data_IF_436767764987
#
_entry.id   IF_436767764987
#
_cell.length_a   1.000
_cell.length_b   1.000
_cell.length_c   1.000
_cell.angle_alpha   90.00
_cell.angle_beta   90.00
_cell.angle_gamma   90.00
#
_symmetry.space_group_name_H-M   'P 1'
#
loop_
_entity.id
_entity.type
_entity.pdbx_description
1 polymer ?
#
# COMPACT_ATOMS: atom_id res chain seq x y z
N UNK A 1 -16.69 -29.36 27.20
CA UNK A 1 -16.24 -28.40 27.18
C UNK A 1 -14.78 -28.33 28.67
N UNK A 2 -13.42 -28.37 28.15
CA UNK A 2 -12.61 -28.97 29.34
C UNK A 2 -12.74 -28.10 30.84
N UNK A 3 -13.66 -26.51 30.68
CA UNK A 3 -13.51 -25.55 31.68
C UNK A 3 -14.63 -26.67 32.38
N UNK A 4 -15.47 -27.86 31.98
CA UNK A 4 -16.73 -27.84 32.48
C UNK A 4 -16.22 -29.62 33.64
N UNK A 5 -15.35 -30.03 32.59
CA UNK A 5 -14.72 -30.75 33.15
C UNK A 5 -13.62 -30.70 34.71
N UNK A 6 -13.50 -29.18 34.56
CA UNK A 6 -12.62 -28.92 35.53
C UNK A 6 -13.73 -28.86 36.65
N UNK A 7 -14.71 -27.70 36.46
CA UNK A 7 -15.81 -27.50 37.26
C UNK A 7 -16.23 -28.86 38.21
N UNK A 8 -16.55 -29.90 37.25
CA UNK A 8 -16.52 -31.32 37.40
C UNK A 8 -16.02 -31.86 38.11
N UNK A 9 -14.76 -31.47 38.77
CA UNK A 9 -13.46 -32.06 39.80
C UNK A 9 -12.56 -33.56 38.72
N UNK A 10 -13.18 -33.77 37.64
CA UNK A 10 -12.55 -34.89 36.85
C UNK A 10 -11.14 -35.28 36.76
N UNK A 11 -10.57 -33.70 36.30
CA UNK A 11 -9.56 -33.15 35.98
C UNK A 11 -9.06 -32.24 37.07
N UNK A 12 -7.33 -32.69 36.96
CA UNK A 12 -6.34 -32.04 37.96
C UNK A 12 -5.92 -30.69 37.16
N UNK A 13 -5.86 -29.39 37.97
CA UNK A 13 -5.40 -28.23 37.10
C UNK A 13 -4.25 -28.03 36.63
N UNK A 14 -3.18 -29.26 37.02
CA UNK A 14 -1.57 -29.24 36.09
C UNK A 14 -2.20 -30.14 34.40
N UNK A 15 -3.29 -30.63 34.61
CA UNK A 15 -3.17 -31.82 33.39
C UNK A 15 -4.12 -30.31 32.54
N UNK A 16 -4.95 -29.91 32.57
CA UNK A 16 -5.42 -28.50 32.32
C UNK A 16 -4.44 -28.04 31.56
N UNK A 17 -3.83 -26.82 32.81
CA UNK A 17 -2.78 -25.72 32.34
C UNK A 17 -1.67 -26.53 31.33
N UNK A 18 -1.34 -27.70 31.02
CA UNK A 18 -0.36 -27.74 29.92
C UNK A 18 -1.22 -28.42 28.59
N UNK A 19 -2.18 -29.03 29.00
CA UNK A 19 -3.36 -29.01 27.75
C UNK A 19 -3.80 -27.46 26.75
N UNK A 20 -3.83 -26.71 27.58
CA UNK A 20 -4.07 -25.09 27.59
C UNK A 20 -2.89 -24.16 26.91
N UNK A 21 -1.54 -24.91 27.33
CA UNK A 21 -1.05 -23.74 27.27
C UNK A 21 -0.73 -22.60 27.76
N UNK A 22 -1.47 -22.31 29.02
CA UNK A 22 -2.05 -20.86 29.47
C UNK A 22 -1.49 -20.77 30.79
N UNK A 23 -0.35 -20.13 31.19
CA UNK A 23 0.01 -19.51 32.76
C UNK A 23 -1.56 -19.57 33.65
N UNK A 24 -0.94 -19.90 34.90
CA UNK A 24 -2.25 -19.80 36.26
C UNK A 24 -3.16 -18.83 36.39
N UNK A 25 -2.51 -17.75 36.12
CA UNK A 25 -3.19 -16.39 36.20
C UNK A 25 -4.41 -16.38 35.18
N UNK A 26 -4.05 -16.64 34.01
CA UNK A 26 -4.76 -16.43 32.55
C UNK A 26 -6.33 -17.22 33.19
N UNK A 27 -5.95 -18.78 33.08
CA UNK A 27 -6.98 -19.53 33.90
C UNK A 27 -7.62 -19.71 34.42
N UNK A 28 -7.68 -18.61 35.90
CA UNK A 28 -8.43 -18.20 36.57
C UNK A 28 -9.23 -17.77 36.50
N UNK A 29 -8.64 -16.40 35.53
CA UNK A 29 -9.64 -14.98 34.94
C UNK A 29 -10.64 -15.48 33.67
N UNK A 30 -9.94 -16.47 33.14
CA UNK A 30 -11.11 -17.13 31.94
C UNK A 30 -12.16 -18.29 32.54
N UNK A 31 -11.77 -18.89 33.88
CA UNK A 31 -12.26 -19.48 34.42
C UNK A 31 -14.08 -18.76 35.20
N UNK A 32 -13.25 -17.51 35.77
CA UNK A 32 -14.40 -16.61 36.21
C UNK A 32 -15.04 -16.14 35.50
N UNK A 33 -14.56 -15.97 33.86
CA UNK A 33 -15.34 -15.16 32.69
C UNK A 33 -16.97 -16.25 32.37
N UNK A 34 -16.09 -17.65 32.47
CA UNK A 34 -16.74 -18.92 32.01
C UNK A 34 -17.98 -18.63 33.40
N UNK A 35 -17.86 -18.52 34.63
CA UNK A 35 -18.68 -18.82 35.62
C UNK A 35 -20.04 -17.73 35.67
N UNK A 36 -19.34 -16.59 35.33
CA UNK A 36 -20.50 -15.05 35.38
C UNK A 36 -21.48 -15.37 34.02
N UNK A 37 -20.89 -16.11 32.82
CA UNK A 37 -22.10 -16.24 31.83
C UNK A 37 -21.43 -17.77 30.67
N UNK A 38 -22.14 -18.41 31.28
CA UNK A 38 -21.58 -19.78 30.70
C UNK A 38 -22.36 -20.33 29.48
N UNK A 39 -23.73 -19.41 28.93
CA UNK A 39 -24.37 -19.54 27.77
C UNK A 39 -23.63 -18.71 26.48
N UNK A 40 -22.68 -17.25 27.03
CA UNK A 40 -22.44 -16.21 26.21
C UNK A 40 -20.74 -16.35 26.40
N UNK A 41 -20.08 -17.18 27.44
CA UNK A 41 -18.95 -17.49 27.53
C UNK A 41 -18.25 -17.55 26.16
N UNK A 42 -17.44 -16.60 25.75
CA UNK A 42 -16.50 -16.52 23.99
C UNK A 42 -15.06 -16.51 25.16
N UNK A 43 -13.79 -16.77 23.86
CA UNK A 43 -12.81 -16.27 24.34
C UNK A 43 -12.42 -15.59 22.83
N UNK A 44 -12.96 -15.46 21.72
CA UNK A 44 -12.71 -14.86 20.68
C UNK A 44 -12.80 -13.01 20.91
N UNK A 45 -11.41 -13.12 19.77
CA UNK A 45 -11.39 -11.90 20.01
C UNK A 45 -12.29 -11.12 19.31
N UNK A 46 -13.37 -10.50 19.58
CA UNK A 46 -14.49 -9.19 19.15
C UNK A 46 -13.33 -7.93 19.35
N UNK A 47 -13.56 -7.51 18.21
CA UNK A 47 -12.58 -6.18 17.43
C UNK A 47 -14.07 -5.17 17.78
N UNK A 48 -14.08 -4.82 18.85
CA UNK A 48 -15.80 -4.17 18.83
C UNK A 48 -15.24 -2.45 18.07
N UNK A 49 -14.43 -2.51 17.59
CA UNK A 49 -14.20 -0.80 16.54
C UNK A 49 -13.73 -0.92 15.79
N UNK A 50 -14.23 -0.50 14.36
CA UNK A 50 -13.44 -0.56 13.19
C UNK A 50 -12.64 0.84 12.84
N UNK A 51 -12.23 1.46 13.84
CA UNK A 51 -11.48 2.87 13.55
C UNK A 51 -10.32 2.87 12.52
N UNK A 52 -10.43 1.73 11.79
CA UNK A 52 -9.91 1.87 10.66
C UNK A 52 -10.37 1.89 9.33
N UNK A 53 -11.95 2.34 9.56
CA UNK A 53 -12.94 2.69 7.98
C UNK A 53 -12.97 4.20 7.84
N UNK A 54 -12.14 4.19 6.73
CA UNK A 54 -12.62 5.74 5.99
C UNK A 54 -14.02 6.08 6.07
N UNK A 55 -14.73 7.26 6.26
CA UNK A 55 -15.65 7.63 6.04
C UNK A 55 -16.21 7.14 4.75
N UNK A 56 -17.47 6.81 3.75
CA UNK A 56 -18.02 6.75 2.79
C UNK A 56 -17.69 7.64 2.20
N UNK A 57 -17.69 9.35 2.40
CA UNK A 57 -17.75 10.44 1.81
C UNK A 57 -16.39 10.56 1.17
N UNK A 58 -15.39 10.26 2.06
CA UNK A 58 -13.96 10.66 1.72
C UNK A 58 -13.48 9.44 0.75
N UNK A 59 -14.14 8.17 0.79
CA UNK A 59 -13.54 7.24 -0.27
C UNK A 59 -14.16 7.64 -1.62
N UNK A 60 -15.19 8.57 -2.15
CA UNK A 60 -16.36 8.79 -2.81
C UNK A 60 -14.65 9.77 -3.20
N UNK A 61 -14.50 10.66 -2.35
CA UNK A 61 -13.52 11.91 -2.83
C UNK A 61 -12.49 11.44 -3.47
N UNK A 62 -11.58 10.80 -2.95
CA UNK A 62 -10.27 9.33 -3.31
C UNK A 62 -11.00 8.65 -4.88
N UNK A 63 -11.79 7.74 -4.79
CA UNK A 63 -12.10 7.83 -6.32
C UNK A 63 -12.67 8.65 -7.05
N UNK A 64 -13.38 10.05 -7.22
CA UNK A 64 -13.32 11.06 -8.17
C UNK A 64 -11.75 11.45 -8.67
N UNK A 65 -11.62 12.04 -7.65
CA UNK A 65 -9.96 12.29 -8.18
C UNK A 65 -9.18 11.41 -8.77
N UNK A 66 -8.65 10.31 -8.51
CA UNK A 66 -8.21 8.95 -8.90
C UNK A 66 -8.55 8.70 -10.33
N UNK A 67 -10.66 8.91 -10.59
CA UNK A 67 -10.91 9.03 -12.01
C UNK A 67 -10.60 10.18 -12.93
N UNK A 68 -10.50 11.20 -12.36
CA UNK A 68 -10.13 12.20 -13.34
C UNK A 68 -8.75 12.10 -13.62
N UNK A 69 -7.77 11.98 -12.67
CA UNK A 69 -6.13 11.58 -13.37
C UNK A 69 -5.96 10.26 -13.83
N UNK A 70 -6.80 9.70 -14.10
CA UNK A 70 -7.23 8.29 -14.90
C UNK A 70 -7.58 8.93 -16.35
N UNK A 71 -8.20 9.78 -16.72
CA UNK A 71 -8.79 10.84 -17.67
C UNK A 71 -7.89 11.32 -18.24
N UNK A 72 -7.00 12.03 -17.61
CA UNK A 72 -5.90 12.69 -17.66
C UNK A 72 -4.62 11.94 -18.51
N UNK A 73 -4.36 11.04 -18.05
CA UNK A 73 -3.43 10.35 -18.33
C UNK A 73 -3.58 9.41 -20.10
N UNK A 74 -5.29 9.50 -19.87
CA UNK A 74 -5.54 8.37 -21.02
C UNK A 74 -5.44 9.57 -22.37
N UNK A 75 -5.52 10.87 -22.32
CA UNK A 75 -5.56 11.93 -22.82
C UNK A 75 -4.46 11.92 -24.38
N UNK A 76 -4.57 11.32 -25.05
CA UNK A 76 -3.35 11.09 -26.15
C UNK A 76 -1.96 12.15 -26.22
N UNK A 77 -2.24 13.42 -26.23
CA UNK A 77 -1.77 14.94 -25.81
C UNK A 77 -0.88 14.85 -24.58
N UNK A 78 -1.39 14.62 -23.64
CA UNK A 78 -0.58 14.41 -22.37
C UNK A 78 1.05 13.89 -22.37
N UNK A 79 2.26 13.97 -22.28
CA UNK A 79 3.24 13.44 -22.11
C UNK A 79 3.28 12.45 -20.18
N UNK A 80 2.44 12.68 -19.61
CA UNK A 80 1.89 12.23 -18.18
C UNK A 80 1.86 10.69 -18.43
N UNK A 81 2.51 9.37 -18.44
CA UNK A 81 2.24 8.66 -18.45
C UNK A 81 2.01 7.66 -17.21
N UNK A 82 1.97 8.17 -15.78
CA UNK A 82 2.17 7.85 -14.55
C UNK A 82 0.75 8.22 -13.74
N UNK A 83 0.26 8.11 -13.06
CA UNK A 83 -0.50 8.28 -12.00
C UNK A 83 0.18 9.28 -10.75
N UNK A 84 0.07 10.52 -10.33
CA UNK A 84 0.39 10.79 -9.61
C UNK A 84 -0.23 11.01 -7.84
N UNK A 85 -0.01 10.39 -7.13
CA UNK A 85 -0.90 10.03 -6.07
C UNK A 85 -0.09 11.25 -4.50
N UNK A 86 0.81 11.97 -4.59
CA UNK A 86 1.07 12.80 -4.18
C UNK A 86 0.54 14.22 -4.16
N UNK A 87 -0.03 14.36 -5.34
CA UNK A 87 -0.77 15.25 -6.33
C UNK A 87 -1.88 15.24 -5.85
N UNK A 88 -2.63 14.17 -6.02
CA UNK A 88 -4.21 13.42 -5.33
C UNK A 88 -4.45 13.44 -4.21
N UNK A 89 -3.22 13.68 -2.84
CA UNK A 89 -3.43 13.91 -1.85
C UNK A 89 -3.54 15.34 -1.41
N UNK A 90 -2.62 16.30 -2.16
CA UNK A 90 -2.53 17.36 -1.63
C UNK A 90 -4.19 18.16 -1.90
N UNK A 91 -4.43 17.85 -3.55
CA UNK A 91 -5.91 18.02 -4.13
C UNK A 91 -6.73 17.94 -3.29
N UNK A 92 -7.11 16.65 -2.45
CA UNK A 92 -7.81 15.80 -1.15
C UNK A 92 -7.88 16.81 -0.16
N UNK A 93 -6.83 17.40 0.46
CA UNK A 93 -6.10 18.42 1.75
C UNK A 93 -6.85 19.52 0.84
N UNK A 94 -6.69 20.31 0.05
CA UNK A 94 -7.07 21.06 -0.02
C UNK A 94 -8.77 21.51 -0.68
N UNK A 95 -9.08 20.96 -1.28
CA UNK A 95 -10.61 20.67 -1.92
C UNK A 95 -11.74 20.24 -1.18
N UNK A 96 -11.38 19.02 -0.14
CA UNK A 96 -12.22 18.64 0.90
C UNK A 96 -12.09 18.52 2.29
N UNK A 97 -10.89 19.23 2.49
CA UNK A 97 -10.42 19.03 4.10
C UNK A 97 -9.97 17.47 4.32
N UNK A 98 -9.76 16.62 3.97
CA UNK A 98 -9.75 15.62 3.92
C UNK A 98 -8.38 15.10 3.87
N UNK A 99 -7.71 14.69 5.30
CA UNK A 99 -6.47 14.23 5.72
C UNK A 99 -6.43 13.30 5.12
N UNK A 100 -5.82 12.13 4.22
CA UNK A 100 -5.69 11.09 3.88
C UNK A 100 -4.29 10.91 3.88
N UNK A 101 -3.81 9.60 4.51
CA UNK A 101 -2.29 8.71 3.90
C UNK A 101 -2.07 8.07 2.86
N UNK A 102 -0.93 8.45 2.24
CA UNK A 102 -0.57 8.19 0.70
C UNK A 102 -0.87 6.70 1.03
N UNK A 103 0.07 5.99 1.36
CA UNK A 103 -0.71 4.57 1.57
C UNK A 103 -1.78 4.19 1.59
N UNK A 104 -2.98 4.93 2.06
CA UNK A 104 -4.29 4.60 1.73
C UNK A 104 -4.85 4.88 0.44
N UNK A 105 -4.63 6.11 -0.31
CA UNK A 105 -4.79 6.97 -1.50
C UNK A 105 -4.13 5.72 -2.52
N UNK A 106 -3.02 4.63 -2.30
CA UNK A 106 -2.77 3.68 -3.23
C UNK A 106 -2.98 2.47 -2.82
N UNK A 107 -3.35 2.47 -1.68
CA UNK A 107 -4.56 1.10 -1.44
C UNK A 107 -5.79 0.96 -2.32
N UNK A 108 -6.37 2.12 -2.25
CA UNK A 108 -7.80 2.26 -3.08
C UNK A 108 -7.54 2.25 -4.29
N UNK A 109 -6.20 2.95 -5.02
CA UNK A 109 -6.13 3.07 -6.04
C UNK A 109 -5.66 1.50 -6.89
N UNK A 110 -5.42 0.75 -6.21
CA UNK A 110 -4.85 -0.98 -6.80
C UNK A 110 -5.97 -1.71 -6.47
N UNK A 111 -7.27 -1.41 -5.65
CA UNK A 111 -8.48 -1.86 -5.36
C UNK A 111 -9.27 -1.76 -6.69
N UNK A 112 -9.35 -0.38 -7.03
CA UNK A 112 -10.18 0.61 -8.21
C UNK A 112 -9.42 0.36 -9.54
N UNK A 113 -8.47 -0.18 -9.66
CA UNK A 113 -7.37 -0.43 -10.95
C UNK A 113 -6.90 1.16 -11.59
N UNK A 114 -6.51 1.86 -10.58
CA UNK A 114 -6.01 2.94 -10.82
C UNK A 114 -4.57 2.91 -10.69
N UNK A 115 -4.15 1.79 -10.90
CA UNK A 115 -2.61 1.54 -10.92
C UNK A 115 -2.35 1.20 -12.30
N UNK A 116 -0.76 1.06 -12.96
CA UNK A 116 0.02 1.12 -13.84
C UNK A 116 1.01 0.29 -13.25
N UNK A 117 1.55 -0.74 -13.42
CA UNK A 117 1.91 -2.54 -13.10
C UNK A 117 3.52 -1.64 -13.51
N UNK A 118 4.42 -1.21 -12.85
CA UNK A 118 5.72 -0.91 -13.34
C UNK A 118 5.97 -2.24 -13.84
N UNK A 119 6.20 -2.55 -15.29
CA UNK A 119 7.05 -3.57 -16.70
C UNK A 119 8.65 -3.96 -15.36
N UNK A 120 9.04 -4.87 -15.35
CA UNK A 120 10.68 -5.34 -14.43
C UNK A 120 11.30 -5.23 -15.76
N UNK A 121 12.42 -4.62 -15.13
CA UNK A 121 13.10 -4.05 -15.59
C UNK A 121 13.81 -5.36 -16.55
N UNK A 122 14.32 -5.27 -17.58
CA UNK A 122 15.42 -6.55 -18.06
C UNK A 122 16.82 -6.24 -17.85
N UNK A 123 17.52 -6.81 -17.06
CA UNK A 123 18.77 -6.48 -17.17
C UNK A 123 19.89 -6.65 -18.66
N UNK A 124 20.47 -5.10 -18.61
CA UNK A 124 21.19 -5.03 -19.80
C UNK A 124 22.05 -6.50 -19.90
N UNK A 125 21.90 -7.39 -20.96
CA UNK A 125 22.72 -8.05 -20.89
C UNK A 125 24.50 -7.76 -22.01
N UNK A 126 24.40 -6.68 -22.18
CA UNK A 126 25.51 -6.27 -22.77
C UNK A 126 26.84 -5.69 -22.31
N UNK A 127 27.79 -6.43 -22.27
CA UNK A 127 29.18 -6.34 -21.92
C UNK A 127 29.97 -5.79 -23.11
N UNK A 128 30.28 -4.27 -22.81
CA UNK A 128 31.12 -3.43 -23.71
C UNK A 128 32.46 -3.57 -23.37
N UNK A 129 33.13 -4.64 -24.17
CA UNK A 129 35.01 -4.57 -24.11
C UNK A 129 35.24 -3.55 -25.23
N UNK A 130 36.44 -2.83 -24.15
CA UNK A 130 36.93 -1.87 -25.03
C UNK A 130 38.29 -2.13 -25.05
N UNK A 131 39.42 -2.08 -26.13
CA UNK A 131 40.57 -2.11 -25.82
C UNK A 131 41.54 -1.01 -25.33
N UNK A 132 40.98 0.19 -26.14
CA UNK A 132 41.61 1.35 -26.07
C UNK A 132 40.99 2.31 -25.27
N UNK A 133 42.00 3.88 -24.23
CA UNK A 133 41.16 4.88 -24.45
C UNK A 133 40.53 5.39 -25.42
N UNK A 134 39.10 6.15 -25.89
CA UNK A 134 38.73 6.43 -26.57
C UNK A 134 37.32 5.40 -27.75
N UNK A 135 37.50 4.38 -27.57
CA UNK A 135 37.01 3.29 -28.23
C UNK A 135 35.48 2.93 -28.35
N UNK A 136 34.79 3.87 -27.24
CA UNK A 136 33.65 4.33 -26.78
C UNK A 136 33.07 5.65 -26.92
N UNK A 137 32.97 6.21 -28.29
CA UNK A 137 32.11 7.84 -28.23
C UNK A 137 30.83 7.45 -28.48
N UNK A 138 29.76 7.70 -27.57
CA UNK A 138 28.26 8.03 -27.84
C UNK A 138 27.91 9.07 -28.39
N UNK A 139 27.78 9.28 -29.53
CA UNK A 139 26.90 10.06 -30.20
C UNK A 139 25.33 10.15 -29.93
N UNK A 140 25.05 10.97 -28.61
CA UNK A 140 23.73 10.64 -28.03
C UNK A 140 22.96 11.97 -28.43
N UNK A 141 22.08 12.03 -29.64
CA UNK A 141 21.47 13.49 -29.96
C UNK A 141 19.59 13.55 -29.07
N UNK A 142 19.58 13.75 -28.27
CA UNK A 142 18.13 13.98 -26.96
C UNK A 142 17.12 14.52 -27.84
N UNK A 143 15.98 14.13 -28.37
CA UNK A 143 15.20 15.04 -28.90
C UNK A 143 13.87 15.72 -28.59
N UNK A 144 14.27 16.23 -27.54
CA UNK A 144 12.65 16.54 -26.47
C UNK A 144 12.01 17.78 -26.49
N UNK A 145 10.89 18.22 -26.56
CA UNK A 145 10.22 19.52 -26.21
C UNK A 145 9.97 19.68 -24.70
N UNK A 146 11.29 20.59 -24.44
CA UNK A 146 11.74 20.70 -22.85
C UNK A 146 10.28 21.44 -22.01
N UNK A 147 9.09 22.10 -22.66
CA UNK A 147 8.36 22.65 -22.23
C UNK A 147 7.17 22.66 -23.25
N UNK A 148 6.02 22.40 -22.52
CA UNK A 148 4.23 22.75 -23.44
C UNK A 148 4.62 24.28 -23.99
N UNK A 149 4.71 25.40 -23.44
CA UNK A 149 4.38 26.62 -23.84
C UNK A 149 5.94 27.15 -24.97
N UNK A 150 6.57 26.19 -25.59
CA UNK A 150 7.51 26.30 -26.39
C UNK A 150 6.72 26.00 -27.71
N UNK A 151 6.80 27.10 -28.65
CA UNK A 151 6.39 26.47 -29.95
C UNK A 151 7.19 25.86 -31.02
N UNK A 152 8.66 25.98 -30.95
CA UNK A 152 9.56 25.12 -31.24
C UNK A 152 10.56 24.22 -31.06
N UNK A 153 11.19 22.84 -31.59
CA UNK A 153 11.66 22.10 -31.15
C UNK A 153 13.14 22.56 -30.80
N UNK A 154 13.89 22.42 -29.53
CA UNK A 154 15.66 22.95 -29.48
C UNK A 154 16.22 21.63 -29.21
N UNK A 155 17.03 22.14 -30.52
CA UNK A 155 18.56 20.85 -30.43
C UNK A 155 19.61 21.38 -29.29
N UNK A 156 20.04 20.26 -28.22
CA UNK A 156 20.95 20.40 -27.44
C UNK A 156 21.77 19.08 -28.11
N UNK A 157 23.22 19.43 -28.47
CA UNK A 157 24.41 18.72 -29.06
C UNK A 157 25.26 18.73 -28.15
N UNK A 158 25.78 17.59 -26.98
CA UNK A 158 26.35 17.44 -26.04
C UNK A 158 28.06 17.12 -26.60
N UNK A 159 28.56 18.09 -26.81
CA UNK A 159 30.33 17.49 -26.83
C UNK A 159 31.10 17.54 -25.74
N UNK A 160 31.33 16.36 -25.03
CA UNK A 160 32.25 16.00 -24.04
C UNK A 160 33.54 15.77 -24.75
N UNK A 161 34.24 16.96 -24.25
CA UNK A 161 35.77 16.78 -24.78
C UNK A 161 36.72 16.23 -23.59
N UNK A 162 37.15 15.04 -23.97
CA UNK A 162 38.16 14.41 -22.35
C UNK A 162 39.74 14.88 -22.84
#
# INVERSE_FOLDING_TARGET
>A
SLLEKYEAKEIELSYILNILGIPRRRFFKILKSYREDKNNFSIDYKRNNSNNKIGKEVEDNILTELKTEKDLIKAEDNPIRSYNYSYIKDRLEEKYKNKVSLPTIIDRAKKGRFYINKPKSKAHDREVVTNYVGELIQHDSSHYKWSPYADKKWYLILFVLG
#
